data_IF_331841443611
#
_entry.id   IF_331841443611
#
_cell.length_a   1.000
_cell.length_b   1.000
_cell.length_c   1.000
_cell.angle_alpha   90.00
_cell.angle_beta   90.00
_cell.angle_gamma   90.00
#
_symmetry.space_group_name_H-M   'P 1'
#
loop_
_entity.id
_entity.type
_entity.pdbx_description
1 polymer ?
#
# COMPACT_ATOMS: atom_id res chain seq x y z
N UNK A 1 -18.20 -18.04 -6.99
CA UNK A 1 -17.24 -16.82 -7.05
C UNK A 1 -17.09 -16.52 -5.42
N UNK A 2 -16.01 -17.00 -5.02
CA UNK A 2 -15.35 -16.75 -3.01
C UNK A 2 -14.94 -15.14 -3.22
N UNK A 3 -15.68 -14.85 -2.01
CA UNK A 3 -14.80 -13.33 -1.13
C UNK A 3 -13.37 -13.47 -1.25
N UNK A 4 -12.84 -14.80 -1.30
CA UNK A 4 -11.48 -15.06 -1.28
C UNK A 4 -10.37 -14.08 -2.76
N UNK A 5 -10.84 -15.00 -3.82
CA UNK A 5 -10.31 -14.60 -5.09
C UNK A 5 -10.37 -13.07 -5.15
N UNK A 6 -11.82 -12.33 -4.84
CA UNK A 6 -11.32 -10.79 -4.67
C UNK A 6 -10.48 -10.09 -3.78
N UNK A 7 -10.54 -10.58 -2.94
CA UNK A 7 -9.35 -10.38 -2.11
C UNK A 7 -7.81 -10.04 -2.58
N UNK A 8 -7.68 -11.41 -3.38
CA UNK A 8 -6.19 -11.39 -4.17
C UNK A 8 -6.45 -10.50 -4.78
N UNK A 9 -7.05 -10.42 -5.73
CA UNK A 9 -7.47 -9.32 -6.90
C UNK A 9 -7.44 -8.33 -6.47
N UNK A 10 -7.92 -7.85 -5.76
CA UNK A 10 -7.66 -6.37 -5.10
C UNK A 10 -6.26 -5.68 -3.99
N UNK A 11 -6.13 -6.95 -3.55
CA UNK A 11 -4.88 -6.03 -2.81
C UNK A 11 -3.88 -6.18 -4.55
N UNK A 12 -3.78 -7.35 -4.95
CA UNK A 12 -2.70 -6.98 -6.16
C UNK A 12 -3.05 -5.82 -6.61
N UNK A 13 -4.25 -5.36 -7.17
CA UNK A 13 -4.35 -4.14 -8.01
C UNK A 13 -4.25 -2.36 -6.93
N UNK A 14 -4.64 -3.11 -5.75
CA UNK A 14 -3.63 -1.92 -4.83
C UNK A 14 -2.39 -1.88 -4.61
N UNK A 15 -1.50 -3.06 -4.71
CA UNK A 15 -0.18 -2.66 -4.86
C UNK A 15 0.62 -2.34 -6.03
N UNK A 16 -0.22 -2.36 -6.85
CA UNK A 16 0.12 -2.11 -8.47
C UNK A 16 0.37 -0.08 -8.44
N UNK A 17 -0.87 0.30 -7.30
CA UNK A 17 -0.84 1.82 -7.90
C UNK A 17 0.18 1.90 -6.63
N UNK A 18 0.00 1.84 -5.65
CA UNK A 18 0.87 2.03 -4.71
C UNK A 18 2.45 2.12 -4.95
N UNK A 19 2.97 1.03 -5.99
CA UNK A 19 4.30 1.22 -6.05
C UNK A 19 4.26 2.39 -7.30
N UNK A 20 3.74 2.60 -7.99
CA UNK A 20 3.37 3.78 -9.06
C UNK A 20 3.66 5.01 -8.40
N UNK A 21 2.43 5.45 -7.12
CA UNK A 21 2.49 6.29 -6.74
C UNK A 21 3.95 6.46 -5.87
N UNK A 22 4.42 5.39 -4.93
CA UNK A 22 5.71 5.70 -4.57
C UNK A 22 6.53 6.16 -5.41
N UNK A 23 6.72 5.78 -6.33
CA UNK A 23 7.88 6.27 -7.67
C UNK A 23 7.60 7.36 -7.86
N UNK A 24 6.40 8.03 -7.81
CA UNK A 24 6.30 9.50 -8.43
C UNK A 24 6.47 9.85 -7.16
N UNK A 25 6.69 9.79 -6.18
CA UNK A 25 6.97 10.53 -4.61
C UNK A 25 8.31 10.26 -4.42
N UNK A 26 8.88 9.52 -4.99
CA UNK A 26 10.38 9.12 -4.65
C UNK A 26 10.41 8.07 -3.54
N UNK A 27 9.59 7.69 -2.67
CA UNK A 27 9.34 7.14 -1.95
C UNK A 27 9.94 5.04 -1.97
N UNK A 28 10.68 4.85 -1.59
CA UNK A 28 11.18 3.34 -1.40
C UNK A 28 10.49 2.55 -0.15
N UNK A 29 9.55 1.68 -0.73
CA UNK A 29 8.35 0.88 0.45
C UNK A 29 9.48 -0.14 0.53
N UNK A 30 10.75 -0.26 0.41
CA UNK A 30 11.41 -1.45 0.95
C UNK A 30 12.27 -0.79 2.15
N UNK A 31 11.56 0.54 2.60
CA UNK A 31 12.20 1.03 3.74
C UNK A 31 11.17 1.57 4.86
N UNK A 32 11.12 0.81 5.50
CA UNK A 32 9.82 0.69 6.50
C UNK A 32 10.09 2.27 6.98
N UNK A 33 10.73 2.48 7.27
CA UNK A 33 10.44 4.45 7.83
C UNK A 33 10.06 4.99 6.78
N UNK A 34 10.15 5.30 5.36
CA UNK A 34 9.74 5.89 4.57
C UNK A 34 8.07 6.01 4.48
N UNK A 35 7.52 4.65 4.36
CA UNK A 35 6.14 4.25 4.89
C UNK A 35 5.45 4.67 5.78
N UNK A 36 6.22 4.51 7.17
CA UNK A 36 6.14 5.49 8.24
C UNK A 36 5.58 6.73 8.45
N UNK A 37 6.45 7.74 7.62
CA UNK A 37 6.70 8.97 7.48
C UNK A 37 5.36 9.30 6.35
N UNK A 38 5.30 8.73 5.80
CA UNK A 38 4.15 8.63 4.62
C UNK A 38 2.52 8.73 5.06
N UNK A 39 2.58 7.68 5.78
CA UNK A 39 1.43 7.55 7.12
C UNK A 39 1.15 8.53 8.15
N UNK A 40 2.54 9.43 8.63
CA UNK A 40 2.17 10.22 9.79
C UNK A 40 2.29 11.53 8.86
N UNK A 41 2.73 12.48 7.53
CA UNK A 41 2.74 13.67 7.63
C UNK A 41 1.40 13.74 7.06
N UNK A 42 1.12 14.85 7.96
CA UNK A 42 -0.12 15.91 7.66
C UNK A 42 0.08 17.43 6.76
N UNK A 43 -0.14 17.36 5.59
CA UNK A 43 -0.72 18.57 4.36
C UNK A 43 0.52 19.59 4.34
N UNK A 44 1.43 19.01 3.74
CA UNK A 44 2.16 20.09 3.32
C UNK A 44 2.61 20.73 1.88
N UNK A 45 1.57 21.73 1.67
CA UNK A 45 1.16 21.93 0.49
C UNK A 45 2.55 22.22 -0.81
N UNK A 46 2.09 21.56 -1.59
CA UNK A 46 2.65 21.59 -2.76
C UNK A 46 1.88 20.28 -4.37
N UNK A 47 2.03 20.40 -5.23
CA UNK A 47 1.77 19.44 -6.49
C UNK A 47 2.32 18.07 -5.91
N UNK A 48 3.09 17.57 -5.06
CA UNK A 48 3.30 16.71 -4.75
C UNK A 48 2.39 16.27 -3.14
N UNK A 49 1.50 17.04 -3.20
CA UNK A 49 0.92 16.57 -1.56
C UNK A 49 -0.45 15.71 -2.21
N UNK A 50 -0.58 15.46 -3.56
CA UNK A 50 -1.96 14.92 -4.04
C UNK A 50 -1.59 13.83 -4.49
N UNK A 51 -0.06 13.76 -4.76
CA UNK A 51 0.30 12.32 -5.24
C UNK A 51 0.69 11.41 -3.78
N UNK A 52 1.62 11.89 -2.91
CA UNK A 52 1.41 11.82 -1.57
C UNK A 52 0.08 11.49 -0.63
N UNK A 53 -0.84 12.16 -1.03
CA UNK A 53 -2.10 12.00 -0.62
C UNK A 53 -2.91 10.94 -1.03
N UNK A 54 -2.85 10.66 -2.12
CA UNK A 54 -3.13 9.61 -3.33
C UNK A 54 -1.91 7.84 -2.44
N UNK A 55 -1.23 7.54 -2.21
CA UNK A 55 -0.05 7.20 -2.31
C UNK A 55 -0.57 7.02 -0.19
N UNK A 56 -0.91 7.53 0.35
CA UNK A 56 -1.28 7.35 1.82
C UNK A 56 -2.61 6.75 1.66
N UNK A 57 -3.30 7.47 0.99
CA UNK A 57 -4.71 6.80 0.86
C UNK A 57 -4.73 5.25 0.24
N UNK A 58 -3.94 4.32 -0.41
CA UNK A 58 -3.74 3.51 -0.85
C UNK A 58 -2.79 2.68 0.45
N UNK A 59 -1.78 2.78 0.81
CA UNK A 59 -1.40 2.31 1.68
C UNK A 59 -2.72 2.24 2.79
N UNK A 60 -3.07 3.22 3.67
CA UNK A 60 -4.02 2.79 4.24
C UNK A 60 -5.40 1.81 3.68
N UNK A 61 -5.64 1.78 2.67
CA UNK A 61 -6.61 1.38 1.86
C UNK A 61 -6.54 -0.10 1.81
N UNK A 62 -5.04 -0.80 1.49
CA UNK A 62 -4.08 -2.05 1.51
C UNK A 62 -3.95 -2.80 2.80
N UNK A 63 -3.69 -1.86 4.06
CA UNK A 63 -3.66 -2.32 5.44
C UNK A 63 -4.98 -2.65 6.03
N UNK A 64 -6.54 -1.87 5.72
CA UNK A 64 -7.47 -2.44 6.21
C UNK A 64 -8.18 -3.51 5.09
N UNK A 65 -7.28 -3.79 3.78
CA UNK A 65 -7.73 -4.96 3.33
C UNK A 65 -6.79 -6.56 3.72
N UNK A 66 -5.84 -6.21 4.11
CA UNK A 66 -4.99 -6.78 5.11
C UNK A 66 -5.26 -7.44 6.32
N UNK A 67 -6.03 -6.80 6.94
CA UNK A 67 -6.98 -6.57 8.39
C UNK A 67 -8.13 -7.24 8.26
N UNK A 68 -8.72 -7.20 7.08
CA UNK A 68 -10.07 -8.02 6.83
C UNK A 68 -9.36 -9.51 6.03
N UNK A 69 -8.16 -9.99 5.73
CA UNK A 69 -7.53 -10.78 4.73
C UNK A 69 -7.24 -11.79 6.19
N UNK A 70 -6.83 -11.04 7.26
CA UNK A 70 -6.53 -11.87 8.35
C UNK A 70 -7.71 -12.17 9.54
N UNK A 71 -8.73 -11.39 9.40
CA UNK A 71 -9.77 -11.95 10.39
C UNK A 71 -10.90 -12.68 9.36
N UNK A 72 -10.31 -13.16 8.23
CA UNK A 72 -10.78 -14.30 7.48
C UNK A 72 -9.55 -15.58 7.76
N UNK A 73 -8.81 -15.47 8.45
CA UNK A 73 -7.76 -16.86 8.17
C UNK A 73 -7.00 -16.69 7.23
N UNK A 74 -6.90 -15.38 6.07
CA UNK A 74 -5.83 -15.51 5.06
C UNK A 74 -4.40 -15.28 5.27
N UNK A 75 -3.13 -15.25 4.48
CA UNK A 75 -2.57 -14.33 4.76
C UNK A 75 -2.26 -13.43 3.34
N UNK A 76 -2.20 -12.13 3.60
CA UNK A 76 -1.83 -11.12 2.65
C UNK A 76 -0.33 -11.39 1.83
N UNK A 77 0.15 -11.15 1.16
CA UNK A 77 0.59 -10.86 0.39
C UNK A 77 1.71 -9.53 0.91
N UNK A 78 3.08 -9.92 0.74
CA UNK A 78 3.86 -8.99 1.40
C UNK A 78 3.65 -8.00 -0.06
N UNK A 79 3.84 -6.12 0.18
CA UNK A 79 3.49 -5.06 -0.02
C UNK A 79 5.07 -5.14 -1.13
N UNK A 80 6.20 -5.41 -0.89
CA UNK A 80 7.32 -5.75 -1.51
C UNK A 80 7.94 -7.13 -1.22
N UNK A 81 8.33 -7.54 -2.66
CA UNK A 81 8.83 -8.79 -3.02
C UNK A 81 9.94 -9.16 -1.70
N UNK A 82 10.15 -9.77 -0.44
CA UNK A 82 11.53 -10.41 -0.41
C UNK A 82 12.24 -10.09 -1.31
N UNK A 83 13.48 -9.83 -1.64
CA UNK A 83 14.19 -9.94 -2.61
C UNK A 83 14.96 -11.54 -2.42
N UNK A 84 14.40 -12.66 -3.44
CA UNK A 84 14.13 -13.96 -3.37
C UNK A 84 15.56 -14.17 -3.32
N UNK A 85 15.99 -15.05 -2.58
CA UNK A 85 16.99 -16.17 -2.25
C UNK A 85 17.16 -17.00 -3.53
#
# INVERSE_FOLDING_TARGET
MSGFEHYRQEIAALDHEIHKYAMICGVDLGQRHEIEACLAEHHAAWADDKARESLRGLLVLRLKVETEMLDQGMTPPPLVAAAGD
#
